data_IF_167997600345
#
_entry.id   IF_167997600345
#
_cell.length_a   1.000
_cell.length_b   1.000
_cell.length_c   1.000
_cell.angle_alpha   90.00
_cell.angle_beta   90.00
_cell.angle_gamma   90.00
#
_symmetry.space_group_name_H-M   'P 1'
#
loop_
_entity.id
_entity.type
_entity.pdbx_description
1 polymer ?
#
# COMPACT_ATOMS: atom_id res chain seq x y z
N UNK A 1 15.86 -6.70 -14.70
CA UNK A 1 15.04 -5.35 -14.81
C UNK A 1 16.79 -4.68 -14.74
N UNK A 2 17.80 -4.69 -13.94
CA UNK A 2 19.03 -4.09 -13.50
C UNK A 2 19.62 -4.38 -14.85
N UNK A 3 20.79 -2.85 -15.26
CA UNK A 3 21.33 -3.19 -16.19
C UNK A 3 20.31 -2.60 -17.63
N UNK A 4 19.15 -2.25 -17.49
CA UNK A 4 18.37 -1.92 -18.63
C UNK A 4 18.21 0.04 -18.56
N UNK A 5 18.18 0.37 -17.52
CA UNK A 5 17.57 1.75 -17.35
C UNK A 5 18.62 2.45 -16.13
N UNK A 6 18.79 3.39 -15.78
CA UNK A 6 19.53 4.49 -14.71
C UNK A 6 18.58 4.26 -13.40
N UNK A 7 17.45 4.13 -13.49
CA UNK A 7 16.12 4.85 -12.76
C UNK A 7 15.06 3.50 -12.68
N UNK A 8 14.38 2.73 -12.07
CA UNK A 8 13.32 2.88 -11.81
C UNK A 8 11.80 3.04 -11.16
N UNK A 9 10.81 2.86 -11.50
CA UNK A 9 9.68 3.52 -10.62
C UNK A 9 8.88 2.06 -10.44
N UNK A 10 8.81 1.86 -8.74
CA UNK A 10 7.83 0.61 -8.19
C UNK A 10 6.34 1.26 -7.64
N UNK A 11 5.77 0.76 -8.47
CA UNK A 11 4.31 1.22 -7.75
C UNK A 11 3.64 -0.41 -6.90
N UNK A 12 4.04 -0.65 -5.39
CA UNK A 12 4.09 -2.33 -4.98
C UNK A 12 3.04 -1.72 -4.40
N UNK A 13 1.61 -2.68 -4.21
CA UNK A 13 0.85 -2.74 -3.39
C UNK A 13 0.88 -3.38 -1.75
N UNK A 14 0.30 -2.48 -0.98
CA UNK A 14 0.92 -2.48 0.91
C UNK A 14 -0.45 -3.87 1.36
N UNK A 15 -0.51 -4.88 0.71
CA UNK A 15 -1.82 -5.75 1.31
C UNK A 15 -1.37 -6.20 2.72
N UNK A 16 -0.66 -5.91 3.29
CA UNK A 16 -0.64 -6.23 5.02
C UNK A 16 -1.04 -4.88 5.78
N UNK A 17 -1.70 -5.26 6.33
CA UNK A 17 -2.28 -4.03 7.68
C UNK A 17 -2.53 -4.98 8.96
N UNK A 18 -2.75 -4.72 10.41
CA UNK A 18 -3.50 -5.08 11.23
C UNK A 18 -4.81 -5.27 11.01
N UNK A 19 -5.47 -4.49 10.69
CA UNK A 19 -7.15 -4.59 10.42
C UNK A 19 -7.18 -5.53 9.07
N UNK A 20 -6.35 -5.11 8.17
CA UNK A 20 -6.07 -6.69 7.44
C UNK A 20 -6.25 -7.82 7.64
N UNK A 21 -5.24 -8.24 8.74
CA UNK A 21 -5.05 -9.00 9.00
C UNK A 21 -5.75 -10.10 9.92
N UNK A 22 -6.55 -8.76 10.78
CA UNK A 22 -7.57 -9.74 11.55
C UNK A 22 -8.99 -10.27 10.69
N UNK A 23 -8.93 -9.38 9.57
CA UNK A 23 -10.10 -9.87 8.81
C UNK A 23 -9.53 -11.15 7.88
N UNK A 24 -8.32 -11.45 8.10
CA UNK A 24 -8.07 -12.42 6.74
C UNK A 24 -8.18 -11.83 5.27
N UNK A 25 -8.00 -10.82 5.25
CA UNK A 25 -7.82 -9.66 3.95
C UNK A 25 -6.69 -10.38 2.64
N UNK A 26 -5.49 -10.81 3.18
CA UNK A 26 -4.76 -11.21 2.82
C UNK A 26 -4.98 -12.49 1.79
N UNK A 27 -5.69 -13.66 2.80
CA UNK A 27 -6.43 -15.08 2.23
C UNK A 27 -6.95 -14.46 1.23
N UNK A 28 -7.83 -13.72 1.37
CA UNK A 28 -9.29 -13.19 0.54
C UNK A 28 -8.37 -13.09 -1.09
N UNK A 29 -7.28 -11.80 -0.66
CA UNK A 29 -7.36 -11.60 -2.14
C UNK A 29 -6.12 -12.68 -2.99
N UNK A 30 -5.67 -13.50 -1.64
CA UNK A 30 -4.88 -14.57 -2.74
C UNK A 30 -6.04 -15.39 -3.52
N UNK A 31 -7.17 -15.52 -3.34
CA UNK A 31 -8.33 -16.72 -3.58
C UNK A 31 -8.72 -15.62 -4.83
N UNK A 32 -9.33 -14.42 -4.56
CA UNK A 32 -9.55 -13.67 -5.70
C UNK A 32 -9.20 -13.50 -7.02
N UNK A 33 -7.16 -13.25 -7.02
CA UNK A 33 -6.83 -12.33 -7.73
C UNK A 33 -5.11 -12.83 -8.14
N UNK A 34 -5.29 -13.74 -6.53
CA UNK A 34 -3.93 -15.02 -7.09
C UNK A 34 -2.51 -14.07 -6.13
N UNK A 35 -2.81 -13.12 -5.50
CA UNK A 35 -2.04 -12.41 -4.91
C UNK A 35 -0.62 -13.08 -4.01
N UNK A 36 0.18 -13.56 -4.41
CA UNK A 36 1.38 -13.93 -3.28
C UNK A 36 1.77 -13.87 -2.71
N UNK A 37 2.23 -12.15 -3.01
CA UNK A 37 2.83 -11.51 -2.39
C UNK A 37 2.36 -10.43 -1.20
N UNK A 38 3.08 -10.76 -0.06
CA UNK A 38 2.19 -9.92 1.22
C UNK A 38 3.43 -8.77 1.61
N UNK A 39 3.22 -7.74 1.28
CA UNK A 39 3.67 -6.42 1.59
C UNK A 39 3.71 -5.58 2.40
N UNK A 40 4.43 -5.35 3.46
CA UNK A 40 4.01 -3.94 4.05
C UNK A 40 5.28 -2.85 3.71
N UNK A 41 5.42 -1.79 4.26
CA UNK A 41 6.32 -0.89 3.93
C UNK A 41 8.11 -1.54 4.02
N UNK A 42 8.18 -1.75 5.17
CA UNK A 42 9.74 -2.30 5.15
C UNK A 42 9.98 -3.86 4.28
N UNK A 43 9.17 -4.30 4.03
CA UNK A 43 9.57 -5.79 3.48
C UNK A 43 9.10 -5.25 1.98
N UNK A 44 8.57 -4.25 1.76
CA UNK A 44 8.52 -3.73 -0.01
C UNK A 44 10.33 -3.16 0.00
N UNK A 45 10.64 -1.64 0.75
CA UNK A 45 11.90 -1.59 0.80
C UNK A 45 12.82 -2.27 0.92
N UNK A 46 12.87 -3.21 1.59
CA UNK A 46 13.94 -4.23 2.18
C UNK A 46 14.20 -5.47 0.48
N UNK A 47 13.34 -5.89 0.09
CA UNK A 47 13.13 -6.53 -1.20
C UNK A 47 13.98 -5.82 -1.97
N UNK A 48 13.73 -4.72 -2.20
CA UNK A 48 14.16 -3.58 -3.60
C UNK A 48 15.67 -3.73 -3.24
N UNK A 49 15.71 -3.40 -1.89
CA UNK A 49 17.22 -3.70 -1.11
C UNK A 49 18.29 -4.44 -1.66
N UNK A 50 17.55 -5.60 -1.27
CA UNK A 50 18.09 -6.81 -1.04
C UNK A 50 18.40 -7.59 -3.11
N UNK A 51 17.40 -7.43 -3.49
CA UNK A 51 17.79 -7.19 -5.33
C UNK A 51 18.99 -5.96 -5.70
N UNK A 52 19.17 -5.42 -4.86
CA UNK A 52 20.48 -4.44 -5.05
C UNK A 52 20.18 -3.04 -4.91
N UNK A 53 18.95 -2.53 -5.51
CA UNK A 53 18.64 -1.73 -6.05
C UNK A 53 18.81 -0.38 -4.88
N UNK A 54 19.16 0.22 -5.11
CA UNK A 54 19.78 1.92 -4.14
C UNK A 54 18.24 2.53 -3.95
N UNK A 55 17.20 2.86 -3.38
CA UNK A 55 16.50 3.58 -3.02
C UNK A 55 16.52 5.18 -2.71
N UNK A 56 15.98 5.47 -3.69
CA UNK A 56 16.12 7.04 -4.03
C UNK A 56 14.97 8.13 -3.00
N UNK A 57 13.79 7.32 -3.41
CA UNK A 57 12.52 8.14 -2.61
C UNK A 57 11.55 7.06 -2.36
N UNK A 58 10.97 7.33 -1.55
CA UNK A 58 9.72 6.10 -1.34
C UNK A 58 8.07 7.17 -0.99
N UNK A 59 6.84 7.20 -1.61
CA UNK A 59 5.84 7.67 -0.94
C UNK A 59 4.36 7.11 -1.28
N UNK A 60 3.87 7.27 -0.29
CA UNK A 60 2.68 6.51 -0.54
C UNK A 60 1.88 7.25 -1.49
N UNK A 61 0.86 6.30 -2.04
CA UNK A 61 -0.08 6.38 -2.84
C UNK A 61 -1.40 5.93 -2.28
N UNK A 62 -2.48 7.01 -2.18
CA UNK A 62 -3.39 6.64 -1.15
C UNK A 62 -4.95 5.92 -1.92
N UNK A 63 -4.78 4.72 -2.12
CA UNK A 63 -5.57 3.60 -2.97
C UNK A 63 -6.90 4.18 -3.12
N UNK A 64 -7.13 3.33 -1.27
CA UNK A 64 -8.09 3.20 -0.97
C UNK A 64 -9.28 4.92 -0.82
N UNK A 65 -8.92 5.67 -0.55
CA UNK A 65 -9.23 7.45 -0.84
C UNK A 65 -9.29 7.49 -1.96
N UNK A 66 -8.49 7.47 -2.69
CA UNK A 66 -8.68 7.93 -4.21
C UNK A 66 -9.37 7.43 -5.29
N UNK A 67 -9.83 6.10 -4.96
CA UNK A 67 -10.59 5.21 -5.43
C UNK A 67 -11.87 5.53 -5.80
N UNK A 68 -12.06 6.14 -4.58
CA UNK A 68 -13.81 6.78 -4.33
C UNK A 68 -14.22 7.95 -4.60
N UNK A 69 -12.69 8.70 -5.17
CA UNK A 69 -13.05 10.08 -6.02
C UNK A 69 -13.30 9.61 -7.58
N UNK A 70 -12.48 8.38 -7.89
CA UNK A 70 -12.71 7.81 -9.41
C UNK A 70 -14.00 7.22 -9.30
N UNK A 71 -14.84 6.06 -8.63
CA UNK A 71 -15.71 5.65 -8.80
C UNK A 71 -16.33 6.05 -7.88
N UNK A 72 -17.38 6.93 -7.34
CA UNK A 72 -18.45 7.04 -6.63
C UNK A 72 -19.24 5.76 -6.48
N UNK A 73 -19.56 5.49 -7.24
CA UNK A 73 -21.24 4.14 -7.21
C UNK A 73 -20.24 3.23 -6.36
N UNK A 74 -18.63 3.23 -5.92
CA UNK A 74 -18.02 2.43 -4.71
C UNK A 74 -18.36 3.02 -3.63
N UNK A 75 -19.32 4.47 -3.39
CA UNK A 75 -19.28 4.60 -2.09
C UNK A 75 -19.90 4.28 -0.97
N UNK A 76 -20.07 2.83 -0.36
CA UNK A 76 -20.63 2.41 0.77
C UNK A 76 -20.24 3.43 1.87
N UNK A 77 -21.12 2.96 2.94
CA UNK A 77 -20.95 3.73 4.27
C UNK A 77 -19.57 3.12 4.84
N UNK A 78 -19.90 2.02 4.72
CA UNK A 78 -18.43 0.81 5.40
C UNK A 78 -17.06 2.06 4.42
N UNK A 79 -16.88 2.11 3.52
CA UNK A 79 -16.25 2.98 2.40
C UNK A 79 -15.65 4.25 2.97
N UNK A 80 -16.49 4.89 3.17
CA UNK A 80 -16.71 6.44 3.48
C UNK A 80 -15.73 6.59 5.20
N UNK A 81 -16.67 5.98 5.89
CA UNK A 81 -16.31 5.10 7.51
C UNK A 81 -14.54 4.92 7.42
N UNK A 82 -13.92 3.73 6.57
CA UNK A 82 -13.25 3.68 6.85
C UNK A 82 -12.11 4.27 6.10
N UNK A 83 -12.44 5.34 5.24
CA UNK A 83 -11.33 6.72 4.82
C UNK A 83 -11.49 7.52 5.95
N UNK A 84 -12.71 7.75 6.54
CA UNK A 84 -12.40 8.67 7.53
C UNK A 84 -11.38 8.07 8.23
N UNK A 85 -11.65 7.15 9.26
CA UNK A 85 -10.74 6.66 10.21
C UNK A 85 -9.35 6.71 9.36
N UNK A 86 -8.62 6.37 8.14
CA UNK A 86 -7.24 6.52 7.88
C UNK A 86 -7.19 8.00 7.89
N UNK A 87 -7.93 8.46 7.63
CA UNK A 87 -7.59 10.43 7.78
C UNK A 87 -7.39 10.71 9.16
N UNK A 88 -8.15 10.34 10.24
CA UNK A 88 -8.03 10.73 11.48
C UNK A 88 -6.46 9.95 11.96
N UNK A 89 -6.34 8.90 12.02
CA UNK A 89 -5.38 8.24 11.72
C UNK A 89 -3.58 8.48 11.32
N UNK A 90 -4.15 9.31 10.28
CA UNK A 90 -2.95 9.85 9.70
C UNK A 90 -2.73 11.23 10.54
N UNK A 91 -3.64 11.79 10.90
CA UNK A 91 -3.08 13.41 11.03
C UNK A 91 -2.65 13.14 12.56
N UNK A 92 -3.38 12.04 13.31
CA UNK A 92 -3.07 12.18 14.63
C UNK A 92 -1.59 11.62 15.07
N UNK A 93 -1.12 10.45 14.14
CA UNK A 93 -0.24 9.72 14.22
C UNK A 93 1.08 9.40 13.34
N UNK A 94 0.51 9.92 11.70
CA UNK A 94 1.20 10.09 10.94
C UNK A 94 0.34 8.87 9.73
N UNK A 95 1.37 8.76 8.52
CA UNK A 95 0.99 8.51 7.34
C UNK A 95 1.42 6.84 7.57
N UNK A 96 2.85 6.77 8.44
CA UNK A 96 3.21 5.41 8.37
C UNK A 96 2.09 4.42 9.34
N UNK A 97 2.02 4.87 9.90
CA UNK A 97 1.08 4.13 11.38
C UNK A 97 -0.15 4.04 10.72
N UNK A 98 -0.97 4.79 9.82
CA UNK A 98 -2.63 4.69 9.26
C UNK A 98 -2.43 3.63 8.26
N UNK A 99 -1.17 3.66 7.20
CA UNK A 99 -1.30 2.44 6.33
C UNK A 99 -0.88 0.79 7.23
N UNK A 100 -0.20 1.19 7.96
CA UNK A 100 0.12 -0.03 8.80
C UNK A 100 -0.67 -0.50 9.89
N UNK A 101 -1.93 0.51 10.21
CA UNK A 101 -2.81 -0.03 11.02
C UNK A 101 -4.31 -0.82 9.96
N UNK A 102 -4.75 0.21 9.25
CA UNK A 102 -5.84 0.60 8.48
C UNK A 102 -5.99 -0.28 7.04
N UNK A 103 -4.63 -0.10 6.06
CA UNK A 103 -4.12 -0.21 4.74
C UNK A 103 -4.44 0.22 3.79
N UNK A 104 -4.77 0.10 2.46
CA UNK A 104 -5.81 0.97 1.84
C UNK A 104 -4.93 2.09 1.23
N UNK A 105 -3.45 1.56 0.99
CA UNK A 105 -2.34 2.17 0.21
C UNK A 105 -1.37 1.26 -0.65
N UNK A 106 -0.44 2.20 -1.49
CA UNK A 106 0.72 1.74 -2.08
C UNK A 106 1.42 2.39 -1.58
N UNK A 107 2.92 1.65 -2.17
CA UNK A 107 4.10 1.85 -1.98
C UNK A 107 4.39 2.73 -3.28
N UNK A 108 4.67 3.76 -4.02
CA UNK A 108 5.55 4.56 -4.73
C UNK A 108 6.95 4.69 -4.54
N UNK A 109 8.17 3.68 -5.52
CA UNK A 109 9.43 3.67 -4.67
C UNK A 109 10.11 4.16 -6.10
N UNK A 110 10.75 5.33 -6.14
CA UNK A 110 11.57 5.75 -6.93
C UNK A 110 13.04 4.97 -6.74
N UNK A 111 14.00 3.91 -7.39
CA UNK A 111 15.22 3.83 -7.32
C UNK A 111 15.84 3.69 -8.57
N UNK A 112 17.56 3.43 -8.10
CA UNK A 112 18.60 2.77 -9.57
C UNK A 112 19.01 1.70 -9.00
#
# INVERSE_FOLDING_TARGET
>A
LRGRSKYYAFHIPLDISVVGLLRGQHLKQRKEVGHLHYFDRATALATLRDTGFTIIDAQYTRTAEDILQIHPEWRTTTAILGNAARRIVRTIAGEDLSVRLLGGASLMVLAS
#
